data_IF_742979874664
#
_entry.id   IF_742979874664
#
_cell.length_a   1.000
_cell.length_b   1.000
_cell.length_c   1.000
_cell.angle_alpha   90.00
_cell.angle_beta   90.00
_cell.angle_gamma   90.00
#
_symmetry.space_group_name_H-M   'P 1'
#
loop_
_entity.id
_entity.type
_entity.pdbx_description
1 polymer ?
#
# COMPACT_ATOMS: atom_id res chain seq x y z
N UNK A 1 -37.55 39.76 12.22
CA UNK A 1 -36.85 39.30 10.74
C UNK A 1 -35.60 39.59 11.25
N UNK A 2 -34.64 39.95 11.31
CA UNK A 2 -33.35 39.98 11.56
C UNK A 2 -32.56 39.09 12.49
N UNK A 3 -33.53 38.57 13.59
CA UNK A 3 -33.52 37.47 14.27
C UNK A 3 -33.12 36.03 13.43
N UNK A 4 -34.57 35.61 12.83
CA UNK A 4 -34.24 34.77 11.71
C UNK A 4 -33.58 34.58 11.16
N UNK A 5 -32.94 35.66 10.69
CA UNK A 5 -31.71 35.57 9.55
C UNK A 5 -30.37 35.33 10.32
N UNK A 6 -30.09 35.76 11.69
CA UNK A 6 -29.03 35.04 12.24
C UNK A 6 -28.89 33.82 12.88
N UNK A 7 -30.18 32.98 13.21
CA UNK A 7 -30.26 32.02 13.23
C UNK A 7 -30.00 30.97 12.28
N UNK A 8 -30.53 31.52 10.77
CA UNK A 8 -30.63 30.95 9.15
C UNK A 8 -28.21 30.61 9.71
N UNK A 9 -27.72 31.83 9.59
CA UNK A 9 -26.43 31.62 9.71
C UNK A 9 -25.75 30.67 10.70
N UNK A 10 -26.33 30.72 12.00
CA UNK A 10 -25.95 29.96 13.24
C UNK A 10 -25.99 28.25 13.21
N UNK A 11 -27.51 27.77 12.32
CA UNK A 11 -27.40 26.72 11.92
C UNK A 11 -26.51 26.19 10.64
N UNK A 12 -25.86 26.89 9.59
CA UNK A 12 -25.07 26.72 8.54
C UNK A 12 -24.07 26.40 9.35
N UNK A 13 -23.33 27.46 10.17
CA UNK A 13 -22.12 27.08 10.97
C UNK A 13 -22.05 26.00 12.07
N UNK A 14 -23.07 25.72 12.65
CA UNK A 14 -23.42 24.22 13.11
C UNK A 14 -22.93 23.53 12.15
N UNK A 15 -23.60 22.97 11.56
CA UNK A 15 -23.68 21.96 10.00
C UNK A 15 -22.16 21.86 9.85
N UNK A 16 -21.58 22.91 9.32
CA UNK A 16 -20.12 23.34 9.12
C UNK A 16 -19.55 22.21 10.16
N UNK A 17 -19.55 22.61 11.26
CA UNK A 17 -18.90 22.33 12.69
C UNK A 17 -18.65 20.38 12.55
N UNK A 18 -20.52 20.71 12.40
CA UNK A 18 -20.95 18.59 12.90
C UNK A 18 -20.52 17.68 11.50
N UNK A 19 -19.88 18.48 10.59
CA UNK A 19 -19.26 17.63 9.44
C UNK A 19 -18.45 16.69 9.56
N UNK A 20 -18.19 15.52 9.30
CA UNK A 20 -17.71 14.46 10.18
C UNK A 20 -15.56 14.81 8.99
N UNK A 21 -14.67 14.85 9.88
CA UNK A 21 -13.52 15.69 9.46
C UNK A 21 -13.05 14.35 8.83
N UNK A 22 -12.71 14.71 7.60
CA UNK A 22 -12.18 13.61 6.41
C UNK A 22 -10.75 13.70 6.69
N UNK A 23 -9.64 13.14 6.88
CA UNK A 23 -8.50 12.98 6.66
C UNK A 23 -8.00 13.03 4.93
N UNK A 24 -7.37 13.85 5.01
CA UNK A 24 -6.80 13.71 3.60
C UNK A 24 -5.62 13.21 3.92
N UNK A 25 -5.18 12.16 2.93
CA UNK A 25 -3.52 11.75 2.34
C UNK A 25 -3.44 11.86 1.37
N UNK A 26 -2.38 12.75 1.60
CA UNK A 26 -1.10 13.17 -0.34
C UNK A 26 -0.54 11.42 -0.66
N UNK A 27 -0.09 10.53 -0.17
CA UNK A 27 0.22 9.05 -0.42
C UNK A 27 0.62 8.57 0.86
N UNK A 28 0.26 7.64 1.59
CA UNK A 28 0.69 6.95 2.45
C UNK A 28 0.46 5.45 2.24
N UNK A 29 1.55 4.85 2.99
CA UNK A 29 1.64 3.60 2.94
C UNK A 29 1.62 2.69 4.38
N UNK A 30 1.31 1.77 4.77
CA UNK A 30 1.26 0.98 5.90
C UNK A 30 2.49 0.37 6.74
N UNK A 31 3.50 0.28 5.70
CA UNK A 31 4.48 -0.13 5.98
C UNK A 31 5.20 0.45 4.60
N UNK A 32 6.95 0.45 4.72
CA UNK A 32 7.64 0.88 3.46
C UNK A 32 8.60 -0.22 3.59
N UNK A 33 8.55 -1.13 4.22
CA UNK A 33 9.21 -2.25 3.96
C UNK A 33 8.64 -3.67 4.67
N UNK A 34 8.97 -4.76 3.90
CA UNK A 34 8.41 -5.97 4.29
C UNK A 34 9.53 -7.09 4.12
N UNK A 35 9.95 -8.07 5.50
CA UNK A 35 10.42 -8.90 4.97
C UNK A 35 9.99 -10.44 5.42
N UNK A 36 9.83 -11.28 3.94
CA UNK A 36 9.11 -12.77 4.11
C UNK A 36 9.88 -13.89 3.86
N UNK A 37 9.30 -14.65 4.50
CA UNK A 37 9.84 -16.23 4.45
C UNK A 37 10.02 -16.56 2.77
N UNK A 38 10.57 -17.71 2.83
CA UNK A 38 10.85 -17.73 1.86
C UNK A 38 9.68 -19.12 0.94
N UNK A 39 8.17 -18.78 1.72
CA UNK A 39 7.21 -19.75 1.09
C UNK A 39 6.60 -18.53 0.25
N UNK A 40 6.03 -19.48 -0.68
CA UNK A 40 4.94 -18.50 -1.76
C UNK A 40 3.35 -18.10 -0.91
N UNK A 41 3.18 -16.91 -1.12
CA UNK A 41 2.18 -16.53 -0.58
C UNK A 41 1.59 -15.18 -0.99
N UNK A 42 0.29 -14.49 -0.42
CA UNK A 42 -0.27 -13.30 -1.19
C UNK A 42 -0.61 -12.49 0.00
N UNK A 43 -0.10 -11.05 -0.35
CA UNK A 43 -0.27 -10.77 0.90
C UNK A 43 -0.89 -8.84 0.56
N UNK A 44 -1.35 -7.94 1.79
CA UNK A 44 -2.01 -7.16 1.14
C UNK A 44 -0.94 -5.85 1.62
N UNK A 45 -0.97 -4.48 0.65
CA UNK A 45 -0.15 -3.19 0.83
C UNK A 45 -1.43 -2.49 1.30
N UNK A 46 -1.63 -1.82 2.15
CA UNK A 46 -2.53 -0.86 1.93
C UNK A 46 -2.15 0.53 1.92
N UNK A 47 -2.39 1.19 1.07
CA UNK A 47 -2.15 2.42 0.32
C UNK A 47 -3.80 3.22 1.17
N UNK A 48 -3.27 4.65 1.57
CA UNK A 48 -3.82 5.71 1.96
C UNK A 48 -3.76 7.03 1.35
N UNK A 49 -4.70 7.21 0.55
CA UNK A 49 -4.40 8.08 -0.49
C UNK A 49 -5.75 8.64 -1.00
N UNK A 50 -5.93 10.19 -1.12
CA UNK A 50 -7.19 10.96 -1.30
C UNK A 50 -7.67 10.85 -2.81
N UNK A 51 -6.79 10.81 -3.45
CA UNK A 51 -7.38 10.64 -4.79
C UNK A 51 -6.38 9.37 -5.25
N UNK A 52 -6.88 9.44 -7.46
CA UNK A 52 -6.13 7.91 -7.43
C UNK A 52 -4.74 7.98 -7.35
N UNK A 53 -4.23 6.63 -7.55
CA UNK A 53 -3.24 5.71 -7.42
C UNK A 53 -2.65 4.71 -8.25
N UNK A 54 -1.88 4.60 -8.96
CA UNK A 54 -1.44 3.35 -9.39
C UNK A 54 -0.21 2.85 -8.78
N UNK A 55 0.41 1.58 -8.72
CA UNK A 55 1.24 0.92 -8.22
C UNK A 55 1.95 -0.14 -9.08
N UNK A 56 2.93 0.32 -9.16
CA UNK A 56 3.95 -1.01 -10.09
C UNK A 56 5.36 -1.05 -9.32
N UNK A 57 5.64 -2.57 -9.96
CA UNK A 57 7.42 -2.49 -9.41
C UNK A 57 8.38 -1.48 -10.09
N UNK A 58 9.39 -1.20 -9.86
CA UNK A 58 10.41 -0.23 -10.05
C UNK A 58 11.18 -1.15 -11.40
N UNK A 59 11.67 -2.53 -10.76
CA UNK A 59 11.70 -3.33 -12.06
C UNK A 59 11.27 -4.69 -12.11
N UNK A 60 10.52 -5.38 -12.97
CA UNK A 60 9.63 -5.92 -12.91
C UNK A 60 10.44 -7.71 -12.73
N UNK A 61 10.12 -8.61 -11.90
CA UNK A 61 10.44 -9.79 -11.55
C UNK A 61 9.82 -10.78 -11.95
N UNK A 62 9.95 -11.98 -11.90
CA UNK A 62 8.91 -12.86 -11.83
C UNK A 62 8.53 -13.88 -10.90
N UNK A 63 9.18 -13.60 -9.71
CA UNK A 63 8.78 -14.20 -9.04
C UNK A 63 7.63 -13.65 -7.84
N UNK A 64 7.63 -12.36 -8.37
CA UNK A 64 6.63 -11.15 -7.69
C UNK A 64 5.81 -10.25 -8.30
N UNK A 65 5.04 -10.29 -8.20
CA UNK A 65 3.64 -9.76 -8.82
C UNK A 65 2.63 -9.55 -8.24
N UNK A 66 2.01 -8.06 -9.30
CA UNK A 66 1.03 -7.57 -8.29
C UNK A 66 -0.38 -8.54 -8.40
N UNK A 67 -1.38 -8.38 -8.26
CA UNK A 67 -3.00 -9.37 -8.58
C UNK A 67 -3.68 -8.88 -9.42
N UNK A 68 -3.68 -9.40 -10.35
CA UNK A 68 -4.52 -8.40 -11.55
C UNK A 68 -6.23 -7.87 -10.79
N UNK A 69 -6.12 -6.66 -10.75
CA UNK A 69 -7.00 -5.52 -11.10
C UNK A 69 -6.62 -4.78 -9.82
N UNK A 70 -5.66 -5.07 -9.03
CA UNK A 70 -5.15 -4.20 -7.50
C UNK A 70 -3.98 -2.99 -7.88
N UNK A 71 -3.59 -2.65 -9.11
CA UNK A 71 -2.58 -2.45 -9.23
C UNK A 71 -3.20 -1.02 -9.23
N UNK A 72 -4.28 -0.72 -9.51
CA UNK A 72 -4.69 0.80 -9.18
C UNK A 72 -5.76 0.99 -7.82
N UNK A 73 -6.19 2.40 -7.67
CA UNK A 73 -7.58 2.60 -7.19
C UNK A 73 -7.59 3.63 -6.56
N UNK A 74 -8.39 4.35 -5.96
CA UNK A 74 -8.82 5.59 -6.08
C UNK A 74 -9.43 5.60 -4.89
N UNK A 75 -8.88 6.59 -3.77
CA UNK A 75 -8.99 7.05 -2.07
C UNK A 75 -8.17 5.99 -1.48
N UNK A 76 -8.36 5.28 -0.16
CA UNK A 76 -8.23 4.15 0.13
C UNK A 76 -8.02 3.05 -0.21
N UNK A 77 -7.09 2.14 -0.17
CA UNK A 77 -7.27 1.10 -0.65
C UNK A 77 -6.06 -0.11 -0.47
N UNK A 78 -5.93 -0.78 -1.30
CA UNK A 78 -5.06 -2.18 -1.13
C UNK A 78 -4.49 -2.93 -2.58
N UNK A 79 -3.23 -2.83 -2.68
CA UNK A 79 -2.17 -3.53 -3.36
C UNK A 79 -2.46 -4.94 -3.01
N UNK A 80 -2.66 -6.14 -3.82
CA UNK A 80 -2.23 -7.76 -3.38
C UNK A 80 -1.06 -7.88 -4.36
N UNK A 81 -0.39 -8.50 -3.10
CA UNK A 81 0.95 -9.19 -3.40
C UNK A 81 1.24 -10.46 -3.82
N UNK A 82 1.24 -11.19 -4.83
CA UNK A 82 1.91 -12.73 -4.95
C UNK A 82 2.90 -12.98 -4.97
N UNK A 83 3.80 -13.72 -4.35
CA UNK A 83 5.06 -14.47 -4.47
C UNK A 83 5.37 -15.38 -4.21
N UNK A 84 6.10 -16.15 -4.86
CA UNK A 84 6.65 -17.62 -5.21
C UNK A 84 7.42 -17.84 -4.19
N UNK A 85 7.43 -19.34 -3.85
CA UNK A 85 8.63 -19.44 -2.69
C UNK A 85 10.47 -19.19 -3.43
N UNK A 86 10.60 -19.22 -2.83
CA UNK A 86 11.71 -18.82 -2.81
C UNK A 86 13.15 -19.85 -2.58
N UNK A 87 14.13 -20.53 -3.48
CA UNK A 87 14.88 -21.88 -2.82
C UNK A 87 16.66 -21.62 -3.27
N UNK A 88 16.64 -20.00 -3.57
CA UNK A 88 18.03 -19.60 -4.29
C UNK A 88 18.68 -19.08 -3.43
N UNK A 89 18.57 -17.30 -3.42
CA UNK A 89 19.40 -16.27 -2.59
C UNK A 89 18.39 -15.61 -2.31
N UNK A 90 18.74 -14.57 -1.29
CA UNK A 90 17.99 -13.54 -0.80
C UNK A 90 17.68 -12.30 -1.80
N UNK A 91 16.23 -12.18 -2.25
CA UNK A 91 15.94 -11.07 -3.79
C UNK A 91 15.15 -10.13 -2.93
N UNK A 92 15.18 -9.20 -3.31
CA UNK A 92 14.38 -7.96 -3.19
C UNK A 92 13.21 -7.33 -4.63
N UNK A 93 12.29 -6.69 -4.28
CA UNK A 93 11.73 -5.96 -5.30
C UNK A 93 11.21 -4.57 -4.50
N UNK A 94 11.45 -3.66 -4.89
CA UNK A 94 10.63 -2.79 -4.83
C UNK A 94 9.08 -2.28 -5.68
N UNK A 95 8.24 -1.70 -5.13
CA UNK A 95 6.85 -1.68 -5.43
C UNK A 95 6.90 0.19 -5.11
N UNK A 96 6.51 0.55 -6.01
CA UNK A 96 6.02 2.06 -6.51
C UNK A 96 5.00 2.36 -6.14
N UNK A 97 4.46 3.28 -5.69
CA UNK A 97 2.86 3.68 -5.85
C UNK A 97 2.44 5.40 -5.92
N UNK A 98 2.61 5.85 -7.21
CA UNK A 98 2.13 7.03 -7.12
C UNK A 98 0.89 7.52 -7.85
N UNK A 99 0.10 8.62 -7.11
CA UNK A 99 -0.78 9.12 -7.21
C UNK A 99 -1.22 10.33 -8.49
N UNK A 100 -2.36 10.79 -8.04
CA UNK A 100 -2.37 11.38 -9.41
C UNK A 100 -1.49 13.05 -9.50
N UNK A 101 -1.00 13.63 -8.40
CA UNK A 101 -0.78 14.73 -8.26
C UNK A 101 0.96 14.24 -8.37
N UNK A 102 1.41 13.08 -8.51
CA UNK A 102 2.85 12.93 -9.25
C UNK A 102 3.69 12.59 -7.81
N UNK A 103 3.02 12.84 -6.70
CA UNK A 103 3.86 11.77 -5.40
C UNK A 103 3.57 10.58 -5.38
N UNK A 104 5.22 9.72 -5.05
CA UNK A 104 5.24 8.25 -5.25
C UNK A 104 6.16 8.14 -3.39
N UNK A 105 5.48 6.93 -3.22
CA UNK A 105 6.35 6.30 -2.37
C UNK A 105 6.53 4.75 -2.39
N UNK A 106 7.38 4.18 -2.17
CA UNK A 106 8.46 2.72 -2.52
C UNK A 106 8.28 2.06 -1.51
N UNK A 107 7.89 0.55 -1.42
CA UNK A 107 8.01 -0.08 -0.25
C UNK A 107 9.02 -1.68 -1.02
N UNK A 108 10.04 -1.54 -0.02
CA UNK A 108 10.80 -2.04 -0.17
C UNK A 108 10.71 -4.14 0.37
N UNK A 109 10.29 -4.98 -0.61
CA UNK A 109 10.03 -6.21 -0.14
C UNK A 109 10.98 -7.40 -0.07
N UNK A 110 11.70 -7.88 0.60
CA UNK A 110 12.93 -8.73 0.70
C UNK A 110 12.44 -9.96 1.03
N UNK A 111 13.05 -11.29 0.19
CA UNK A 111 12.27 -12.50 0.48
C UNK A 111 13.83 -13.33 1.17
N UNK A 112 13.68 -13.85 1.93
CA UNK A 112 14.56 -14.83 2.32
C UNK A 112 14.12 -16.12 1.68
N UNK A 113 15.59 -16.89 1.69
CA UNK A 113 15.44 -18.42 1.17
C UNK A 113 15.29 -19.18 2.22
N UNK A 114 15.26 -20.37 1.33
CA UNK A 114 15.24 -21.44 2.12
C UNK A 114 16.25 -22.05 2.45
N UNK A 115 17.12 -21.94 3.25
CA UNK A 115 18.57 -22.16 3.50
C UNK A 115 18.42 -23.64 4.30
N UNK A 116 17.33 -24.00 4.45
CA UNK A 116 17.67 -25.67 5.43
C UNK A 116 18.13 -26.37 4.14
N UNK A 117 18.12 -26.07 3.26
CA UNK A 117 18.22 -27.31 1.89
C UNK A 117 19.57 -27.01 1.70
N UNK A 118 20.44 -26.23 2.27
CA UNK A 118 21.98 -26.50 2.81
C UNK A 118 22.57 -26.51 3.69
N UNK A 119 21.77 -26.94 4.99
CA UNK A 119 21.91 -27.03 5.96
C UNK A 119 22.14 -28.64 6.62
N UNK A 120 21.33 -29.17 5.47
CA UNK A 120 21.55 -30.72 5.08
C UNK A 120 22.53 -31.16 4.56
N UNK A 121 23.07 -30.69 3.79
CA UNK A 121 24.54 -31.00 2.36
C UNK A 121 25.46 -30.90 3.71
N UNK A 122 25.52 -29.94 4.78
CA UNK A 122 26.55 -29.67 5.63
C UNK A 122 27.56 -30.80 6.77
N UNK A 123 25.98 -31.87 6.80
CA UNK A 123 25.76 -32.71 7.70
C UNK A 123 26.77 -34.19 7.00
N UNK A 124 27.12 -33.87 6.25
CA UNK A 124 28.39 -35.00 5.38
C UNK A 124 29.45 -34.15 4.97
#
# INVERSE_FOLDING_TARGET
MRKTIIYLIAAVLVSACVQPYVKEYDLELDSYSYDLAYTAREFPVYVYCSTAWTASFESPQEWISIIDGTEKGEGVGVVRISVQDNDDAPRTATLVITNASGTSKSLVITQKYNSDRFEITDYE
#
